data_IF_417234316035
#
_entry.id   IF_417234316035
#
_cell.length_a   1.000
_cell.length_b   1.000
_cell.length_c   1.000
_cell.angle_alpha   90.00
_cell.angle_beta   90.00
_cell.angle_gamma   90.00
#
_symmetry.space_group_name_H-M   'P 1'
#
loop_
_entity.id
_entity.type
_entity.pdbx_description
1 polymer ?
#
# COMPACT_ATOMS: atom_id res chain seq x y z
N UNK A 1 2.77 34.09 -26.87
CA UNK A 1 3.09 32.67 -27.81
C UNK A 1 3.63 32.54 -29.07
N UNK A 2 4.10 33.95 -29.96
CA UNK A 2 5.58 32.98 -30.86
C UNK A 2 6.70 32.27 -30.46
N UNK A 3 6.38 32.01 -29.29
CA UNK A 3 8.18 31.42 -28.80
C UNK A 3 7.87 29.68 -29.41
N UNK A 4 6.85 29.46 -29.49
CA UNK A 4 6.74 27.49 -29.71
C UNK A 4 6.02 27.54 -31.18
N UNK A 5 5.76 28.96 -31.89
CA UNK A 5 5.46 28.66 -33.28
C UNK A 5 6.65 28.32 -34.00
N UNK A 6 7.83 29.38 -33.67
CA UNK A 6 9.07 29.24 -35.06
C UNK A 6 9.81 28.07 -34.24
N UNK A 7 10.04 27.17 -33.09
CA UNK A 7 10.69 26.07 -32.85
C UNK A 7 10.36 25.03 -32.88
N UNK A 8 10.52 23.83 -33.40
CA UNK A 8 10.21 22.64 -32.83
C UNK A 8 10.08 22.03 -31.66
N UNK A 9 10.05 22.90 -31.08
CA UNK A 9 9.46 23.10 -29.29
C UNK A 9 8.39 21.58 -29.05
N UNK A 10 7.35 22.20 -29.76
CA UNK A 10 6.25 20.57 -29.28
C UNK A 10 6.29 19.41 -29.39
N UNK A 11 7.24 19.32 -30.44
CA UNK A 11 7.57 17.54 -31.29
C UNK A 11 8.78 17.14 -30.48
N UNK A 12 9.71 18.21 -30.34
CA UNK A 12 11.14 17.92 -29.42
C UNK A 12 10.55 17.58 -28.40
N UNK A 13 9.90 18.63 -27.56
CA UNK A 13 10.11 18.37 -25.85
C UNK A 13 9.23 16.70 -26.05
N UNK A 14 7.90 16.82 -26.64
CA UNK A 14 6.96 15.10 -26.70
C UNK A 14 8.70 14.16 -26.87
N UNK A 15 9.10 14.03 -28.06
CA UNK A 15 10.32 12.96 -27.92
C UNK A 15 11.22 12.77 -27.32
N UNK A 16 11.77 14.00 -26.36
CA UNK A 16 12.60 14.47 -25.23
C UNK A 16 11.85 13.46 -24.03
N UNK A 17 10.55 13.55 -23.67
CA UNK A 17 9.69 12.76 -22.48
C UNK A 17 9.25 11.24 -23.03
N UNK A 18 9.24 11.43 -24.11
CA UNK A 18 9.03 9.84 -24.54
C UNK A 18 10.17 9.10 -24.46
N UNK A 19 11.43 9.38 -24.34
CA UNK A 19 13.23 9.05 -24.31
C UNK A 19 13.66 9.16 -22.95
N UNK A 20 12.90 9.96 -22.11
CA UNK A 20 13.17 9.51 -20.97
C UNK A 20 14.47 9.92 -21.15
N UNK A 21 14.84 10.98 -21.39
CA UNK A 21 16.19 11.91 -21.24
C UNK A 21 16.58 12.93 -20.12
N UNK A 22 17.72 12.86 -19.44
CA UNK A 22 18.24 13.49 -18.24
C UNK A 22 18.79 14.67 -18.61
N UNK A 23 18.78 15.01 -20.01
CA UNK A 23 19.36 16.47 -20.29
C UNK A 23 18.25 17.53 -19.73
N UNK A 24 18.01 18.45 -19.45
CA UNK A 24 17.10 19.78 -19.40
C UNK A 24 16.14 19.78 -20.69
N UNK A 25 14.91 19.78 -20.08
CA UNK A 25 13.88 20.10 -21.53
C UNK A 25 13.84 21.46 -22.38
N UNK A 26 14.61 22.30 -21.87
CA UNK A 26 14.85 23.32 -21.98
C UNK A 26 16.16 24.08 -22.22
N UNK A 27 16.59 24.40 -23.64
CA UNK A 27 17.86 25.18 -23.74
C UNK A 27 18.12 26.39 -22.88
N UNK A 28 19.46 26.62 -22.92
CA UNK A 28 19.53 27.96 -21.78
C UNK A 28 19.16 29.23 -22.48
N UNK A 29 18.84 29.03 -24.15
CA UNK A 29 18.54 30.47 -24.96
C UNK A 29 16.70 30.01 -24.93
N UNK A 30 15.98 28.92 -24.69
CA UNK A 30 14.86 28.81 -24.72
C UNK A 30 14.35 29.68 -23.09
N UNK A 31 15.06 29.44 -22.09
CA UNK A 31 15.07 29.50 -20.47
C UNK A 31 15.18 31.13 -20.73
N UNK A 32 16.51 31.59 -20.90
CA UNK A 32 16.51 33.27 -21.36
C UNK A 32 15.18 33.96 -22.34
N UNK A 33 14.88 33.01 -22.99
CA UNK A 33 13.49 33.72 -23.84
C UNK A 33 12.28 33.94 -23.03
N UNK A 34 12.08 32.92 -22.03
CA UNK A 34 10.99 32.64 -21.24
C UNK A 34 11.19 33.66 -20.04
N UNK A 35 12.31 33.73 -19.90
CA UNK A 35 12.60 34.75 -18.42
C UNK A 35 12.39 36.34 -18.65
N UNK A 36 12.42 36.23 -19.86
CA UNK A 36 12.26 37.95 -20.89
C UNK A 36 11.08 38.20 -20.94
N UNK A 37 9.96 36.85 -21.28
CA UNK A 37 8.77 37.42 -21.51
C UNK A 37 8.11 37.45 -19.99
N UNK A 38 8.70 36.64 -18.87
CA UNK A 38 8.01 37.11 -17.82
C UNK A 38 8.20 38.52 -17.05
N UNK A 39 9.53 38.95 -17.49
CA UNK A 39 10.26 40.26 -17.32
C UNK A 39 9.05 41.35 -17.96
N UNK A 40 9.15 41.03 -18.94
CA UNK A 40 8.08 42.17 -19.66
C UNK A 40 6.32 42.04 -19.25
N UNK A 41 6.21 40.64 -19.34
CA UNK A 41 4.55 40.43 -18.16
C UNK A 41 4.19 41.44 -16.88
N UNK A 42 5.68 41.30 -16.39
CA UNK A 42 5.52 41.41 -14.82
C UNK A 42 5.88 43.28 -15.14
N UNK A 43 6.03 43.71 -16.06
CA UNK A 43 6.17 45.45 -15.77
C UNK A 43 5.06 45.40 -16.28
N UNK A 44 4.48 45.05 -17.57
CA UNK A 44 2.44 45.50 -17.78
C UNK A 44 2.02 45.23 -16.86
N UNK A 45 2.31 44.15 -15.18
CA UNK A 45 1.63 44.09 -14.11
C UNK A 45 1.99 45.53 -13.58
N UNK A 46 2.66 46.49 -13.59
CA UNK A 46 2.80 46.94 -12.90
C UNK A 46 4.06 46.95 -11.76
N UNK A 47 4.74 45.89 -11.83
CA UNK A 47 6.19 45.06 -11.16
C UNK A 47 7.01 45.31 -11.90
N UNK A 48 7.85 46.74 -11.43
CA UNK A 48 9.68 46.94 -11.96
C UNK A 48 10.20 46.56 -11.37
N UNK A 49 10.17 45.94 -10.00
CA UNK A 49 11.57 45.07 -9.25
C UNK A 49 12.60 43.94 -10.45
N UNK A 50 13.13 44.48 -10.38
CA UNK A 50 14.12 42.77 -10.65
C UNK A 50 13.79 41.31 -10.60
N UNK A 51 13.58 40.33 -11.22
CA UNK A 51 12.72 39.17 -10.65
C UNK A 51 14.50 38.10 -10.39
N UNK A 52 14.21 38.07 -9.33
CA UNK A 52 15.08 36.87 -8.21
C UNK A 52 14.97 35.38 -8.94
N UNK A 53 16.02 35.52 -9.69
CA UNK A 53 15.60 33.58 -9.80
C UNK A 53 16.72 32.53 -9.48
N UNK A 54 17.57 33.47 -8.11
CA UNK A 54 18.39 32.50 -7.34
C UNK A 54 17.50 31.46 -6.92
N UNK A 55 18.28 30.20 -6.93
CA UNK A 55 17.96 28.53 -6.48
C UNK A 55 18.82 28.45 -5.38
N UNK A 56 18.14 28.35 -3.62
CA UNK A 56 19.02 27.83 -2.54
C UNK A 56 19.46 26.62 -2.84
N UNK A 57 20.51 26.03 -1.96
CA UNK A 57 20.58 24.58 -1.76
C UNK A 57 19.27 24.06 -0.98
N UNK A 58 19.09 22.73 -1.54
CA UNK A 58 17.80 21.84 -1.11
C UNK A 58 16.75 22.14 -1.72
N UNK A 59 16.80 23.31 -2.23
CA UNK A 59 15.22 23.93 -2.83
C UNK A 59 15.42 24.15 -4.74
N UNK A 60 15.44 23.65 -5.33
CA UNK A 60 15.61 23.04 -6.46
C UNK A 60 14.73 24.04 -7.86
N UNK A 61 13.87 25.08 -6.72
CA UNK A 61 13.07 25.91 -7.52
C UNK A 61 13.29 27.25 -7.42
N UNK A 62 13.35 27.91 -7.98
CA UNK A 62 13.70 29.72 -8.06
C UNK A 62 11.89 30.13 -7.62
N UNK A 63 11.88 30.26 -5.74
CA UNK A 63 10.84 30.15 -5.30
C UNK A 63 10.65 31.97 -5.18
N UNK A 64 11.80 32.84 -5.07
CA UNK A 64 11.32 34.16 -5.47
C UNK A 64 10.46 34.70 -6.73
N UNK A 65 11.25 33.87 -7.49
CA UNK A 65 10.31 34.56 -9.04
C UNK A 65 8.58 33.72 -8.96
N UNK A 66 8.57 32.62 -8.51
CA UNK A 66 7.04 31.56 -8.37
C UNK A 66 6.37 32.93 -7.14
N UNK A 67 7.57 33.23 -5.96
CA UNK A 67 6.43 34.04 -5.13
C UNK A 67 6.10 34.85 -5.87
N UNK A 68 6.69 35.79 -6.77
CA UNK A 68 6.63 36.89 -7.63
C UNK A 68 5.48 36.97 -8.20
N UNK A 69 5.56 35.61 -9.07
CA UNK A 69 4.53 34.76 -9.76
C UNK A 69 2.77 35.47 -9.05
N UNK A 70 2.46 34.31 -8.04
CA UNK A 70 1.95 34.75 -7.22
C UNK A 70 0.99 36.08 -6.69
N UNK A 71 1.54 37.03 -6.50
CA UNK A 71 1.54 38.20 -5.89
C UNK A 71 0.73 39.08 -7.19
N UNK A 72 1.58 38.95 -8.53
CA UNK A 72 0.98 39.33 -9.53
C UNK A 72 -0.29 38.69 -10.16
N UNK A 73 -0.58 37.54 -8.98
CA UNK A 73 -1.54 36.92 -9.88
C UNK A 73 -3.08 36.78 -9.04
N UNK A 74 -2.27 37.58 -7.92
CA UNK A 74 -2.68 37.63 -6.41
C UNK A 74 -3.68 36.57 -5.73
N UNK A 75 -3.05 35.81 -5.56
CA UNK A 75 -3.08 34.17 -5.51
C UNK A 75 -3.58 34.71 -3.51
N UNK A 76 -4.56 33.53 -3.60
CA UNK A 76 -5.11 33.41 -2.28
C UNK A 76 -4.19 32.74 -1.11
N UNK A 77 -3.24 32.25 -1.48
CA UNK A 77 -2.49 31.27 -0.53
C UNK A 77 -1.15 32.15 -0.44
N UNK A 78 -1.38 33.24 0.12
CA UNK A 78 0.01 33.91 0.54
C UNK A 78 1.36 33.67 1.33
N UNK A 79 0.87 32.26 2.32
CA UNK A 79 1.63 31.53 3.12
C UNK A 79 3.00 30.46 2.23
N UNK A 80 2.08 30.04 1.62
CA UNK A 80 3.27 28.83 0.63
C UNK A 80 4.32 29.31 0.27
N UNK A 81 4.81 30.57 -0.55
CA UNK A 81 5.96 31.19 -1.23
C UNK A 81 6.91 31.07 0.41
N UNK A 82 6.49 32.00 1.10
CA UNK A 82 7.31 32.39 2.36
C UNK A 82 7.52 30.55 3.33
N UNK A 83 6.89 29.72 3.51
CA UNK A 83 7.03 28.71 4.18
C UNK A 83 7.86 27.77 3.39
N UNK A 84 7.73 27.51 1.80
CA UNK A 84 8.75 26.93 1.07
C UNK A 84 10.06 27.49 1.16
N UNK A 85 10.16 29.04 1.23
CA UNK A 85 11.91 29.74 1.77
C UNK A 85 12.21 28.99 2.73
N UNK A 86 11.22 29.10 3.77
CA UNK A 86 11.90 29.00 5.51
C UNK A 86 12.32 27.64 5.45
N UNK A 87 11.19 26.60 4.58
CA UNK A 87 11.15 25.13 5.23
C UNK A 87 9.51 25.20 5.50
N UNK A 88 8.58 24.05 4.70
CA UNK A 88 7.95 24.03 5.16
C UNK A 88 7.24 23.42 6.74
N UNK A 89 6.47 23.69 7.46
CA UNK A 89 6.28 22.86 8.55
C UNK A 89 5.35 21.68 8.78
N UNK A 90 5.69 20.57 9.73
CA UNK A 90 5.20 19.48 9.10
C UNK A 90 3.65 19.32 9.61
N UNK A 91 2.86 20.53 10.92
CA UNK A 91 2.26 20.60 10.87
C UNK A 91 1.91 20.39 12.57
N UNK A 92 2.77 19.47 13.24
CA UNK A 92 3.28 19.47 14.78
C UNK A 92 3.04 20.82 15.25
N UNK A 93 2.16 20.66 16.41
CA UNK A 93 1.64 21.80 17.25
C UNK A 93 0.70 23.04 16.27
N UNK A 94 0.20 22.56 15.26
CA UNK A 94 -0.90 23.48 14.64
C UNK A 94 -0.15 24.46 13.69
N UNK A 95 1.14 24.03 12.89
CA UNK A 95 2.08 25.44 12.80
C UNK A 95 1.69 25.31 11.06
N UNK A 96 0.80 24.98 10.42
CA UNK A 96 0.34 24.91 8.76
C UNK A 96 -0.93 26.01 8.71
N UNK A 97 -0.20 27.32 8.20
CA UNK A 97 -1.20 28.11 7.95
C UNK A 97 -2.41 27.60 6.73
N UNK A 98 -3.53 28.18 6.75
CA UNK A 98 -4.68 27.89 5.43
C UNK A 98 -4.12 28.43 4.58
N UNK A 99 -4.07 27.65 3.18
CA UNK A 99 -4.06 28.39 2.15
C UNK A 99 -4.93 29.56 1.53
N UNK A 100 -6.11 28.96 2.14
CA UNK A 100 -7.30 29.82 2.02
C UNK A 100 -7.86 28.89 0.05
N UNK A 101 -7.45 28.32 -0.53
CA UNK A 101 -7.96 27.78 -1.54
C UNK A 101 -8.35 26.14 -1.41
N UNK A 102 -8.24 25.64 0.03
CA UNK A 102 -8.48 23.95 0.08
C UNK A 102 -9.86 24.08 1.20
N UNK A 103 -10.22 23.13 0.98
CA UNK A 103 -12.00 23.10 2.03
C UNK A 103 -11.13 23.19 3.59
N UNK A 104 -11.59 24.19 4.31
CA UNK A 104 -11.44 23.59 5.87
C UNK A 104 -11.69 22.55 6.64
N UNK A 105 -10.94 22.17 7.80
CA UNK A 105 -11.20 20.73 7.74
C UNK A 105 -12.18 21.15 9.19
N UNK A 106 -13.04 21.17 10.10
CA UNK A 106 -13.29 21.51 11.27
C UNK A 106 -12.26 21.12 12.00
N UNK A 107 -11.77 21.59 13.29
CA UNK A 107 -11.28 21.66 14.14
C UNK A 107 -11.70 20.54 15.43
N UNK A 108 -10.85 19.25 15.12
CA UNK A 108 -11.19 17.88 15.78
C UNK A 108 -9.57 17.44 15.88
N UNK A 109 -9.47 17.28 17.72
CA UNK A 109 -8.11 16.69 17.99
C UNK A 109 -7.81 17.93 18.97
N UNK A 110 -7.43 17.69 20.42
CA UNK A 110 -6.51 18.56 21.15
C UNK A 110 -4.82 17.87 20.22
N UNK A 111 -3.95 19.06 20.26
CA UNK A 111 -2.46 18.80 19.92
C UNK A 111 -2.25 17.53 20.28
N UNK A 112 -1.44 16.80 20.39
CA UNK A 112 -0.69 15.32 21.02
C UNK A 112 -0.19 16.72 21.84
N UNK A 113 0.40 15.96 23.28
CA UNK A 113 0.95 16.47 24.30
C UNK A 113 2.65 16.11 23.45
N UNK A 114 3.92 17.08 23.86
CA UNK A 114 5.22 16.81 23.17
C UNK A 114 5.70 15.60 23.78
N UNK A 115 5.26 15.20 25.25
CA UNK A 115 5.59 13.96 26.03
C UNK A 115 5.00 12.33 24.95
N UNK A 116 5.00 12.63 23.78
CA UNK A 116 4.01 11.53 23.14
C UNK A 116 5.29 11.16 21.96
N UNK A 117 5.60 11.60 21.93
CA UNK A 117 7.22 11.75 20.90
C UNK A 117 7.76 10.76 21.21
N UNK A 118 8.00 9.53 20.45
CA UNK A 118 8.83 8.07 20.80
C UNK A 118 10.35 7.90 19.51
N UNK A 119 10.97 7.51 20.43
CA UNK A 119 12.47 7.20 19.82
C UNK A 119 12.48 5.99 19.33
N UNK A 120 11.86 5.27 18.33
CA UNK A 120 11.86 3.66 18.28
C UNK A 120 13.23 3.30 18.03
N UNK A 121 12.88 1.96 18.76
CA UNK A 121 14.25 1.53 18.68
C UNK A 121 14.75 0.59 17.93
N UNK A 122 13.94 0.17 17.04
CA UNK A 122 13.92 -0.83 15.65
C UNK A 122 13.76 -0.11 14.62
N UNK A 123 13.22 -0.80 13.34
CA UNK A 123 13.04 -0.52 12.00
C UNK A 123 11.57 -2.17 11.58
N UNK A 124 11.09 -1.92 10.46
CA UNK A 124 9.65 -3.04 10.35
C UNK A 124 10.77 -4.25 9.68
N UNK A 125 10.31 -4.99 9.59
CA UNK A 125 10.67 -6.48 9.29
C UNK A 125 11.20 -6.41 7.74
N UNK A 126 10.79 -5.66 6.75
CA UNK A 126 11.27 -5.42 5.33
C UNK A 126 12.64 -5.05 5.37
N UNK A 127 12.67 -3.93 6.28
CA UNK A 127 14.16 -3.40 6.38
C UNK A 127 15.40 -4.22 7.19
N UNK A 128 14.80 -4.60 8.50
CA UNK A 128 15.80 -5.36 9.20
C UNK A 128 15.85 -6.62 8.78
N UNK A 129 15.27 -7.72 7.50
CA UNK A 129 15.47 -8.43 6.71
C UNK A 129 16.48 -8.20 5.71
N UNK A 130 16.78 -7.06 5.34
CA UNK A 130 18.22 -6.72 4.38
C UNK A 130 18.92 -5.52 5.01
N UNK A 131 19.83 -5.73 5.86
CA UNK A 131 20.26 -4.22 5.84
C UNK A 131 21.26 -3.67 6.04
N UNK A 132 21.47 -4.99 4.45
CA UNK A 132 22.96 -4.63 3.44
C UNK A 132 22.08 -3.32 2.36
N UNK A 133 20.98 -3.67 1.88
CA UNK A 133 20.15 -2.78 1.07
C UNK A 133 19.34 -1.75 2.07
N UNK A 134 18.96 -1.84 3.05
CA UNK A 134 18.82 -1.02 4.13
C UNK A 134 19.97 0.15 3.82
N UNK A 135 21.17 -0.25 4.69
CA UNK A 135 22.19 0.35 4.17
C UNK A 135 22.82 1.32 2.85
N UNK A 136 22.40 0.46 1.86
CA UNK A 136 22.72 0.84 0.34
C UNK A 136 21.36 2.32 0.25
N UNK A 137 20.55 1.97 0.36
CA UNK A 137 19.30 3.04 0.34
C UNK A 137 19.44 4.00 1.00
N UNK A 138 19.89 4.06 2.69
CA UNK A 138 19.98 5.13 2.99
C UNK A 138 21.23 6.09 2.63
N UNK A 139 22.17 5.20 2.09
CA UNK A 139 23.89 5.76 1.66
C UNK A 139 22.93 6.49 0.39
N UNK A 140 22.33 5.95 -0.69
CA UNK A 140 21.66 6.60 -1.93
C UNK A 140 21.19 8.30 -1.39
N UNK A 141 20.54 7.75 -0.63
CA UNK A 141 19.53 9.38 0.07
C UNK A 141 20.50 10.08 0.44
N UNK A 142 21.46 9.85 1.71
CA UNK A 142 22.56 10.59 2.29
C UNK A 142 23.43 11.45 0.61
N UNK A 143 23.81 10.05 0.08
CA UNK A 143 24.47 10.82 -1.59
C UNK A 143 23.91 11.91 -1.92
N UNK A 144 22.71 11.77 -2.41
CA UNK A 144 21.36 12.47 -3.04
C UNK A 144 21.32 13.65 -2.01
N UNK A 145 21.72 13.74 -0.60
CA UNK A 145 21.31 15.26 -0.05
C UNK A 145 19.93 15.04 0.49
N UNK A 146 19.04 14.49 0.56
CA UNK A 146 17.56 14.07 1.46
C UNK A 146 17.98 13.66 2.65
N UNK A 147 18.61 13.08 3.18
CA UNK A 147 18.77 12.92 4.70
C UNK A 147 20.26 13.13 5.10
N UNK A 148 20.61 13.62 6.57
CA UNK A 148 21.60 13.85 6.89
C UNK A 148 22.18 12.77 8.11
N UNK A 149 23.29 12.28 8.50
CA UNK A 149 23.49 11.63 9.36
C UNK A 149 24.24 12.20 10.72
N UNK A 150 23.04 11.73 11.49
CA UNK A 150 23.39 12.05 13.38
C UNK A 150 24.35 11.35 13.90
N UNK A 151 25.38 12.11 14.36
CA UNK A 151 26.44 11.06 15.68
C UNK A 151 25.44 10.32 16.75
N UNK A 152 24.85 11.02 17.26
CA UNK A 152 23.88 10.30 18.08
C UNK A 152 22.89 11.01 18.53
N UNK A 153 21.66 10.16 19.42
CA UNK A 153 20.26 11.13 20.02
C UNK A 153 20.73 12.10 20.64
N UNK A 154 21.89 12.20 20.90
CA UNK A 154 22.25 13.32 22.33
C UNK A 154 22.21 14.44 21.76
N UNK A 155 22.79 14.49 20.33
CA UNK A 155 23.63 15.45 19.26
C UNK A 155 21.74 15.86 18.59
N UNK A 156 21.33 15.55 18.58
CA UNK A 156 20.07 15.33 17.68
C UNK A 156 19.43 16.10 18.88
N UNK A 157 18.94 15.95 20.18
CA UNK A 157 18.31 16.46 21.10
C UNK A 157 19.00 17.84 21.45
N UNK A 158 20.22 17.97 21.19
CA UNK A 158 20.94 19.50 21.68
C UNK A 158 20.52 20.13 20.66
N UNK A 159 20.21 19.49 18.60
CA UNK A 159 19.85 20.37 17.87
C UNK A 159 18.55 20.59 17.63
N UNK A 160 17.74 20.10 17.92
CA UNK A 160 16.38 20.01 17.67
C UNK A 160 15.28 20.07 19.05
N UNK A 161 14.85 21.00 18.73
CA UNK A 161 13.48 21.14 20.46
C UNK A 161 13.24 20.06 20.48
N UNK A 162 12.66 19.43 19.64
CA UNK A 162 11.89 18.06 19.39
C UNK A 162 12.51 17.28 18.93
N UNK A 163 12.34 15.51 19.23
CA UNK A 163 12.97 14.91 18.66
C UNK A 163 12.09 13.35 18.09
N UNK A 164 11.87 13.13 17.37
CA UNK A 164 11.07 11.40 17.44
C UNK A 164 11.74 10.62 16.37
N UNK A 165 11.78 9.27 16.37
CA UNK A 165 12.50 8.56 15.65
C UNK A 165 11.56 7.77 15.21
N UNK A 166 11.05 7.37 14.01
CA UNK A 166 10.56 6.69 13.21
C UNK A 166 10.73 5.42 12.62
N UNK A 167 10.34 4.34 12.48
CA UNK A 167 10.63 2.90 11.90
C UNK A 167 10.92 2.91 10.52
N UNK A 168 11.79 2.57 9.91
CA UNK A 168 12.07 2.09 7.88
C UNK A 168 11.11 1.08 7.81
N UNK A 169 11.08 0.74 6.80
CA UNK A 169 11.02 -0.60 6.05
C UNK A 169 11.27 -0.27 4.00
N UNK A 170 11.70 -1.65 3.93
CA UNK A 170 11.89 -1.79 2.82
C UNK A 170 10.55 -2.47 1.86
N UNK A 171 10.41 -2.24 0.99
CA UNK A 171 8.90 -2.77 0.27
C UNK A 171 9.35 -2.96 -0.95
N UNK A 172 9.66 -4.17 -1.26
CA UNK A 172 10.58 -5.00 -2.57
C UNK A 172 9.64 -5.38 -3.54
N UNK A 173 9.03 -5.12 -4.75
CA UNK A 173 7.89 -5.39 -5.51
C UNK A 173 8.75 -6.12 -6.73
N UNK A 174 8.15 -7.18 -7.32
CA UNK A 174 8.50 -7.93 -8.50
C UNK A 174 8.75 -6.90 -9.76
N UNK A 175 9.72 -6.84 -10.42
CA UNK A 175 9.85 -5.64 -11.48
C UNK A 175 9.90 -4.11 -11.76
N UNK A 176 10.02 -4.20 -10.04
CA UNK A 176 10.49 -2.52 -9.14
C UNK A 176 11.56 -2.21 -8.80
N UNK A 177 12.04 -1.69 -8.71
CA UNK A 177 13.08 -1.31 -7.65
C UNK A 177 12.77 -0.97 -6.30
N UNK A 178 13.23 -1.73 -5.25
CA UNK A 178 12.80 -0.99 -3.89
C UNK A 178 12.58 0.17 -3.08
N UNK A 179 11.77 0.53 -2.50
CA UNK A 179 11.42 1.31 -2.08
C UNK A 179 10.96 1.30 -0.58
N UNK A 180 12.51 2.49 0.12
CA UNK A 180 12.43 2.58 1.78
C UNK A 180 11.35 3.44 1.72
N UNK A 181 10.76 3.39 3.18
CA UNK A 181 9.72 3.94 3.97
C UNK A 181 10.01 4.16 5.20
N UNK A 182 9.07 5.22 5.24
CA UNK A 182 9.63 5.66 6.65
C UNK A 182 8.04 5.73 7.39
N UNK A 183 8.12 5.16 8.23
CA UNK A 183 6.50 5.01 9.26
C UNK A 183 7.23 5.95 10.29
N UNK A 184 6.52 7.32 10.42
CA UNK A 184 6.48 8.69 11.64
C UNK A 184 5.03 8.45 12.01
N UNK A 185 4.35 7.43 11.96
CA UNK A 185 2.81 6.87 12.98
C UNK A 185 3.27 6.39 14.23
N UNK A 186 4.29 5.42 14.12
CA UNK A 186 4.96 4.52 15.79
C UNK A 186 6.02 5.79 16.38
N UNK A 187 6.40 6.99 15.99
CA UNK A 187 6.82 8.09 16.21
C UNK A 187 6.59 8.86 17.33
N UNK A 188 4.64 8.93 17.22
CA UNK A 188 3.74 10.21 17.17
C UNK A 188 3.82 11.17 16.75
N UNK A 189 4.89 11.19 15.72
CA UNK A 189 4.65 12.09 14.72
C UNK A 189 3.51 12.43 13.92
N UNK A 190 3.02 11.37 12.65
CA UNK A 190 1.70 11.45 11.73
C UNK A 190 0.36 12.19 12.77
N UNK A 191 0.07 11.38 14.09
CA UNK A 191 -0.97 11.80 15.22
C UNK A 191 -1.20 12.71 15.24
N UNK A 192 0.29 13.84 15.58
CA UNK A 192 0.52 14.89 15.81
C UNK A 192 0.79 16.08 15.18
N UNK A 193 0.28 15.79 13.79
CA UNK A 193 0.43 16.19 12.64
C UNK A 193 -1.26 16.68 12.33
N UNK A 194 -1.32 18.18 12.27
CA UNK A 194 -2.86 18.89 11.79
C UNK A 194 -3.18 19.57 10.78
N UNK A 195 -3.83 19.01 9.86
CA UNK A 195 -3.94 19.80 8.28
C UNK A 195 -5.15 20.38 8.48
N UNK A 196 -4.97 21.77 8.08
CA UNK A 196 -6.51 22.51 8.41
C UNK A 196 -7.61 22.42 7.10
N UNK A 197 -7.09 22.06 6.40
CA UNK A 197 -7.51 21.89 4.70
C UNK A 197 -7.43 20.75 4.55
N UNK A 198 -8.35 20.17 3.80
CA UNK A 198 -8.19 18.61 2.91
C UNK A 198 -8.68 19.57 1.20
N UNK A 199 -7.57 18.90 0.70
CA UNK A 199 -7.14 18.78 -1.27
C UNK A 199 -8.62 18.12 -1.35
N UNK A 200 -8.88 18.31 -2.77
CA UNK A 200 -9.62 16.67 -3.00
C UNK A 200 -8.85 17.17 -4.67
N UNK A 201 -8.52 16.32 -5.29
CA UNK A 201 -7.72 16.23 -6.38
C UNK A 201 -8.66 16.11 -7.49
N UNK A 202 -9.23 16.76 -8.84
CA UNK A 202 -9.74 16.62 -10.10
C UNK A 202 -10.55 15.41 -9.88
N UNK A 203 -11.35 15.03 -10.80
CA UNK A 203 -11.67 13.40 -11.35
C UNK A 203 -11.54 13.73 -12.19
N UNK A 204 -12.18 12.47 -13.03
CA UNK A 204 -12.24 12.45 -14.74
C UNK A 204 -13.78 13.33 -15.13
N UNK A 205 -14.37 13.36 -14.24
CA UNK A 205 -15.81 14.48 -14.15
C UNK A 205 -15.64 15.79 -14.13
N UNK A 206 -14.45 15.82 -13.38
CA UNK A 206 -14.01 17.40 -12.73
C UNK A 206 -13.29 18.08 -14.65
N UNK A 207 -12.63 17.01 -14.96
CA UNK A 207 -12.20 17.30 -16.64
C UNK A 207 -13.09 17.38 -17.63
N UNK A 208 -13.77 16.75 -17.59
CA UNK A 208 -15.13 16.52 -18.52
C UNK A 208 -15.74 17.54 -18.18
N UNK A 209 -16.00 18.46 -17.31
CA UNK A 209 -17.21 19.73 -16.83
C UNK A 209 -16.02 20.64 -17.26
N UNK A 210 -14.74 20.84 -16.90
CA UNK A 210 -14.04 21.72 -17.73
C UNK A 210 -13.66 21.74 -18.98
N UNK A 211 -13.83 20.82 -19.54
CA UNK A 211 -13.69 20.98 -21.29
C UNK A 211 -14.73 21.38 -21.94
N UNK A 212 -14.50 22.71 -22.68
CA UNK A 212 -15.93 23.14 -23.28
C UNK A 212 -16.81 21.83 -23.96
N UNK A 213 -17.82 21.86 -23.85
CA UNK A 213 -18.64 21.15 -23.89
C UNK A 213 -19.17 21.36 -25.82
N UNK A 214 -19.20 22.05 -26.05
CA UNK A 214 -19.66 22.65 -27.69
C UNK A 214 -18.23 23.62 -27.97
N UNK A 215 -18.16 23.80 -29.69
CA UNK A 215 -17.38 24.51 -30.42
C UNK A 215 -15.91 23.69 -30.63
N UNK A 216 -15.36 23.26 -29.92
CA UNK A 216 -13.62 22.85 -30.08
C UNK A 216 -13.77 21.78 -31.54
N UNK A 217 -14.02 21.72 -32.45
CA UNK A 217 -13.22 20.54 -33.50
C UNK A 217 -11.97 20.57 -33.77
N UNK A 218 -11.10 21.02 -32.68
CA UNK A 218 -9.47 20.52 -33.15
C UNK A 218 -9.09 19.84 -32.12
N UNK A 219 -7.86 18.35 -33.10
CA UNK A 219 -7.83 17.67 -32.29
C UNK A 219 -7.25 17.64 -31.02
N UNK A 220 -7.37 16.94 -29.81
CA UNK A 220 -7.10 17.44 -28.62
C UNK A 220 -6.05 15.94 -28.42
N UNK A 221 -4.61 16.35 -27.49
CA UNK A 221 -3.71 15.47 -27.10
C UNK A 221 -3.65 15.71 -25.52
N UNK A 222 -3.76 14.51 -24.79
CA UNK A 222 -3.69 14.78 -23.57
C UNK A 222 -1.78 14.55 -23.18
N UNK A 223 -1.80 15.44 -22.28
CA UNK A 223 -0.58 14.80 -21.79
C UNK A 223 0.23 14.74 -20.41
N UNK A 224 0.45 13.87 -19.87
CA UNK A 224 0.68 13.54 -18.59
C UNK A 224 1.80 13.13 -18.28
N UNK A 225 2.25 14.10 -17.04
CA UNK A 225 3.47 14.07 -16.18
C UNK A 225 3.42 13.31 -15.10
N UNK A 226 4.43 12.49 -14.56
CA UNK A 226 4.87 12.19 -13.17
C UNK A 226 6.25 12.63 -12.90
N UNK A 227 6.13 12.97 -11.78
CA UNK A 227 7.51 14.25 -11.37
C UNK A 227 7.81 13.15 -10.04
N UNK A 228 8.83 12.65 -10.57
CA UNK A 228 9.45 11.32 -9.67
C UNK A 228 10.45 12.19 -8.47
N UNK A 229 9.34 11.47 -7.01
CA UNK A 229 10.04 11.66 -5.84
C UNK A 229 9.97 13.40 -5.95
N UNK A 230 8.71 14.14 -6.30
CA UNK A 230 8.63 15.66 -6.06
C UNK A 230 8.45 16.19 -4.78
N UNK A 231 7.92 15.28 -3.81
CA UNK A 231 7.68 15.51 -1.99
C UNK A 231 9.93 15.70 -1.64
N UNK A 232 10.43 15.20 -2.18
CA UNK A 232 11.70 15.02 -1.60
C UNK A 232 12.27 16.66 -1.88
N UNK A 233 12.15 17.42 -2.97
CA UNK A 233 12.21 18.20 -3.20
C UNK A 233 12.05 19.91 -2.41
N UNK A 234 10.91 19.46 -1.34
CA UNK A 234 10.44 20.05 -0.79
C UNK A 234 11.05 20.20 0.55
N UNK A 235 11.99 21.47 1.18
CA UNK A 235 12.32 21.31 2.52
C UNK A 235 11.31 21.22 3.30
N UNK A 236 12.43 21.05 4.82
CA UNK A 236 11.28 20.78 6.25
C UNK A 236 12.03 22.11 7.06
N UNK A 237 11.10 22.51 7.61
CA UNK A 237 11.46 23.51 8.33
C UNK A 237 12.80 23.28 9.95
N UNK A 238 13.77 23.76 9.69
CA UNK A 238 14.96 23.32 10.24
C UNK A 238 14.88 23.04 11.59
N UNK A 239 13.66 23.29 12.42
CA UNK A 239 13.43 23.22 13.79
C UNK A 239 12.67 21.86 13.88
N UNK A 240 12.07 21.30 12.84
CA UNK A 240 11.24 20.52 12.77
C UNK A 240 12.19 19.22 12.42
N UNK A 241 12.59 19.31 11.67
CA UNK A 241 13.81 18.11 11.19
C UNK A 241 13.79 16.39 11.90
N UNK A 242 14.39 17.44 13.06
CA UNK A 242 14.48 16.18 14.52
C UNK A 242 12.91 15.51 14.34
N UNK A 243 11.96 15.59 13.79
CA UNK A 243 10.33 14.64 13.93
C UNK A 243 10.49 13.50 13.06
N UNK A 244 11.41 13.72 12.02
CA UNK A 244 11.80 12.47 10.96
C UNK A 244 12.80 12.06 11.10
N UNK A 245 13.34 11.72 11.97
CA UNK A 245 14.48 10.79 12.64
C UNK A 245 14.06 8.95 12.09
N UNK A 246 15.23 8.69 11.66
CA UNK A 246 14.97 7.31 11.08
C UNK A 246 16.62 7.00 11.94
N UNK A 247 16.52 4.75 12.45
CA UNK A 247 17.77 4.42 13.02
C UNK A 247 17.96 3.23 12.07
N UNK A 248 19.46 2.86 12.56
CA UNK A 248 19.86 2.17 11.16
C UNK A 248 20.36 0.92 12.14
N UNK A 249 19.51 0.17 12.34
CA UNK A 249 20.66 -0.80 14.02
C UNK A 249 21.20 -1.84 12.87
N UNK A 250 22.11 -2.27 13.71
CA UNK A 250 23.11 -3.67 12.97
C UNK A 250 21.98 -4.75 14.79
N UNK A 251 21.58 -5.73 13.82
CA UNK A 251 20.50 -6.20 14.41
C UNK A 251 20.79 -7.37 16.15
N UNK A 252 20.45 -7.56 17.39
CA UNK A 252 19.91 -8.50 17.51
C UNK A 252 18.52 -8.46 18.18
N UNK A 253 17.67 -9.05 18.03
CA UNK A 253 15.94 -9.39 18.28
C UNK A 253 15.43 -9.80 19.20
N UNK A 254 14.00 -9.45 19.58
CA UNK A 254 12.93 -10.33 19.99
C UNK A 254 11.33 -9.26 19.76
N UNK A 255 10.33 -9.81 19.78
CA UNK A 255 9.26 -10.03 19.07
C UNK A 255 7.77 -9.42 19.99
N UNK A 256 6.67 -9.48 19.05
CA UNK A 256 5.46 -8.75 19.88
C UNK A 256 4.00 -9.20 19.90
N UNK A 257 3.19 -8.94 20.36
CA UNK A 257 1.95 -9.87 20.93
C UNK A 257 0.62 -9.74 20.80
N UNK A 258 0.08 -10.90 20.47
CA UNK A 258 -1.30 -11.09 19.59
C UNK A 258 -2.39 -11.12 20.54
N UNK A 259 -3.85 -10.83 19.82
CA UNK A 259 -4.84 -11.19 20.39
C UNK A 259 -5.62 -12.99 20.61
N UNK A 260 -6.59 -13.13 21.54
CA UNK A 260 -6.71 -14.77 21.67
C UNK A 260 -7.41 -15.53 20.59
N UNK A 261 -6.75 -15.76 19.26
CA UNK A 261 -7.30 -16.52 18.64
C UNK A 261 -6.31 -16.88 18.18
N UNK A 262 -6.36 -18.41 18.04
CA UNK A 262 -5.03 -19.43 17.34
C UNK A 262 -5.89 -19.99 16.41
N UNK A 263 -4.95 -20.38 14.91
CA UNK A 263 -5.34 -21.10 13.81
C UNK A 263 -4.50 -21.42 12.93
N UNK A 264 -4.67 -22.43 11.68
CA UNK A 264 -3.48 -23.09 11.46
C UNK A 264 -4.02 -23.47 9.99
N UNK A 265 -3.32 -23.78 8.58
CA UNK A 265 -4.15 -24.40 7.72
C UNK A 265 -2.44 -24.82 7.07
N UNK A 266 -2.64 -25.96 6.33
CA UNK A 266 -1.22 -26.54 5.63
C UNK A 266 -1.76 -27.54 4.38
N UNK A 267 -1.14 -27.76 3.40
CA UNK A 267 -1.25 -28.65 2.45
C UNK A 267 -0.16 -29.79 2.50
N UNK A 268 -0.49 -30.86 1.91
CA UNK A 268 0.22 -32.10 1.40
C UNK A 268 0.11 -32.44 -0.14
N UNK A 269 1.23 -32.94 -0.56
CA UNK A 269 1.30 -33.50 -2.22
C UNK A 269 2.00 -34.62 -2.16
N UNK A 270 1.30 -35.61 -3.01
CA UNK A 270 2.42 -36.76 -3.51
C UNK A 270 2.06 -37.18 -5.21
N UNK A 271 2.88 -37.11 -5.97
CA UNK A 271 2.60 -37.64 -7.17
C UNK A 271 1.36 -36.68 -8.16
N UNK A 272 0.25 -37.32 -7.86
CA UNK A 272 -1.31 -36.65 -8.72
C UNK A 272 -2.02 -36.02 -7.42
N UNK A 273 -1.81 -36.43 -6.11
CA UNK A 273 -2.59 -36.49 -5.14
C UNK A 273 -2.00 -35.05 -4.33
N UNK A 274 -3.02 -34.60 -3.98
CA UNK A 274 -3.55 -33.08 -2.77
C UNK A 274 -4.37 -33.75 -1.88
N UNK A 275 -3.85 -32.55 -0.88
CA UNK A 275 -5.04 -32.49 0.80
C UNK A 275 -4.33 -31.24 1.45
N UNK A 276 -5.76 -30.63 1.92
CA UNK A 276 -5.83 -30.11 2.40
C UNK A 276 -6.10 -29.67 3.37
N UNK A 277 -5.80 -29.09 4.89
CA UNK A 277 -6.53 -29.19 6.15
C UNK A 277 -6.46 -27.41 6.87
N UNK A 278 -7.03 -27.19 7.55
CA UNK A 278 -7.42 -26.65 8.91
C UNK A 278 -7.59 -26.57 9.68
N UNK A 279 -7.62 -25.22 11.10
CA UNK A 279 -8.05 -25.23 12.43
C UNK A 279 -8.48 -23.97 12.38
N UNK A 280 -9.63 -23.59 13.41
CA UNK A 280 -9.82 -22.21 13.83
C UNK A 280 -9.99 -22.32 15.64
N UNK A 281 -9.31 -21.81 17.18
CA UNK A 281 -9.66 -22.28 18.21
C UNK A 281 -10.18 -20.80 17.97
N UNK A 282 -11.16 -20.38 19.02
CA UNK A 282 -11.59 -19.56 19.90
C UNK A 282 -11.55 -19.98 21.57
N UNK A 283 -11.22 -19.22 22.27
CA UNK A 283 -10.83 -19.25 23.65
C UNK A 283 -12.38 -19.92 24.33
N UNK A 284 -12.32 -21.15 25.01
CA UNK A 284 -13.75 -21.46 25.71
C UNK A 284 -14.56 -21.90 24.60
N UNK A 285 -14.27 -22.08 23.22
CA UNK A 285 -15.04 -23.07 22.25
C UNK A 285 -14.56 -24.00 21.27
N UNK A 286 -15.20 -25.17 21.06
CA UNK A 286 -14.70 -25.87 20.37
C UNK A 286 -14.12 -25.52 18.95
N UNK A 287 -12.91 -26.29 18.18
CA UNK A 287 -11.99 -25.99 17.28
C UNK A 287 -13.32 -26.23 15.79
N UNK A 288 -12.97 -25.14 14.96
CA UNK A 288 -13.79 -25.04 13.78
C UNK A 288 -12.63 -25.92 12.71
N UNK A 289 -12.75 -26.60 11.93
CA UNK A 289 -11.60 -27.71 11.00
C UNK A 289 -12.33 -28.40 9.73
N UNK A 290 -11.43 -27.90 8.54
CA UNK A 290 -11.48 -28.85 7.43
C UNK A 290 -10.67 -29.72 7.05
N UNK A 291 -10.69 -30.85 5.82
CA UNK A 291 -9.42 -31.44 5.60
C UNK A 291 -10.54 -32.37 3.86
N UNK A 292 -9.59 -31.84 3.06
CA UNK A 292 -9.99 -32.06 2.13
C UNK A 292 -9.12 -33.03 0.90
N UNK A 293 -9.20 -33.74 -0.12
CA UNK A 293 -8.60 -34.23 -1.26
C UNK A 293 -9.16 -34.58 -2.42
N UNK A 294 -7.87 -33.98 -3.45
CA UNK A 294 -8.04 -33.55 -4.45
C UNK A 294 -7.00 -34.26 -5.33
N UNK A 295 -6.99 -34.36 -6.74
CA UNK A 295 -5.91 -34.75 -7.85
C UNK A 295 -5.83 -33.66 -9.00
N UNK A 296 -4.69 -33.41 -9.23
CA UNK A 296 -4.36 -32.46 -10.25
C UNK A 296 -5.24 -32.76 -11.21
N UNK A 297 -5.89 -33.62 -11.83
CA UNK A 297 -6.87 -33.85 -12.60
C UNK A 297 -8.57 -32.26 -12.18
N UNK A 298 -8.88 -32.79 -11.03
CA UNK A 298 -9.21 -31.78 -10.72
C UNK A 298 -9.44 -30.29 -10.76
N UNK A 299 -8.19 -30.17 -10.57
CA UNK A 299 -7.13 -28.21 -10.95
C UNK A 299 -7.59 -28.24 -12.65
N UNK A 300 -6.99 -29.24 -13.48
CA UNK A 300 -7.10 -29.20 -14.86
C UNK A 300 -8.13 -28.84 -15.19
N UNK A 301 -9.06 -29.75 -15.11
CA UNK A 301 -10.79 -29.76 -15.85
C UNK A 301 -11.54 -28.26 -15.23
N UNK A 302 -10.64 -27.41 -14.46
CA UNK A 302 -10.83 -26.03 -14.09
C UNK A 302 -10.73 -24.90 -14.85
N UNK A 303 -9.00 -25.50 -15.69
CA UNK A 303 -8.45 -24.69 -16.93
C UNK A 303 -7.33 -24.18 -16.27
N UNK A 304 -6.86 -24.77 -14.98
CA UNK A 304 -5.86 -24.16 -14.09
C UNK A 304 -4.82 -24.74 -14.84
N UNK A 305 -3.22 -24.52 -15.13
CA UNK A 305 -2.71 -24.92 -15.70
C UNK A 305 -1.63 -25.61 -14.71
N UNK A 306 -1.74 -26.62 -14.04
CA UNK A 306 -1.45 -27.62 -13.00
C UNK A 306 -0.21 -28.39 -13.56
N UNK A 307 0.98 -28.60 -13.01
CA UNK A 307 2.09 -29.43 -13.27
C UNK A 307 1.47 -31.27 -12.74
N UNK A 308 1.49 -31.98 -13.65
CA UNK A 308 1.41 -33.12 -13.79
C UNK A 308 1.89 -34.13 -12.01
N UNK A 309 3.23 -33.44 -11.51
CA UNK A 309 3.69 -33.98 -10.61
C UNK A 309 3.44 -32.64 -9.12
N UNK A 310 2.39 -33.00 -7.95
CA UNK A 310 1.47 -31.93 -7.47
C UNK A 310 2.87 -31.64 -6.67
N UNK A 311 3.59 -31.87 -5.97
CA UNK A 311 4.83 -31.38 -5.06
C UNK A 311 5.20 -30.27 -6.33
N UNK A 312 5.31 -30.23 -7.11
CA UNK A 312 6.12 -28.77 -7.49
C UNK A 312 5.27 -27.74 -7.60
N UNK A 313 4.32 -27.85 -6.97
CA UNK A 313 2.89 -26.89 -7.17
C UNK A 313 2.65 -26.61 -5.04
N UNK A 314 3.33 -27.72 -4.66
CA UNK A 314 3.03 -27.25 -3.22
C UNK A 314 2.27 -26.10 -2.65
N UNK A 315 2.97 -24.75 -3.22
CA UNK A 315 2.71 -23.73 -2.56
C UNK A 315 1.49 -22.92 -2.93
N UNK A 316 0.84 -23.66 -4.11
CA UNK A 316 -0.55 -23.37 -4.67
C UNK A 316 -1.68 -24.16 -4.35
N UNK A 317 -1.30 -25.35 -3.03
CA UNK A 317 -2.26 -26.42 -2.06
C UNK A 317 -2.27 -25.75 -0.59
N UNK A 318 -1.16 -25.03 -0.27
CA UNK A 318 -1.22 -24.49 0.75
C UNK A 318 -1.66 -23.48 0.72
N UNK A 319 -1.95 -22.23 -0.50
CA UNK A 319 -3.02 -20.98 -0.20
C UNK A 319 -4.11 -21.39 -0.72
N UNK A 320 -4.62 -22.82 -1.26
CA UNK A 320 -5.86 -23.39 -1.40
C UNK A 320 -6.27 -23.62 0.30
N UNK A 321 -5.66 -23.54 0.76
CA UNK A 321 -5.86 -24.41 2.57
C UNK A 321 -6.13 -23.11 3.41
N UNK A 322 -5.00 -22.10 3.35
CA UNK A 322 -5.83 -20.72 3.53
C UNK A 322 -6.54 -20.10 3.48
N UNK A 323 -7.49 -20.36 1.97
CA UNK A 323 -8.74 -19.91 1.57
C UNK A 323 -9.61 -20.45 2.03
N UNK A 324 -9.54 -22.31 2.21
CA UNK A 324 -10.33 -23.05 2.87
C UNK A 324 -10.51 -22.44 4.57
N UNK A 325 -9.52 -22.17 4.84
CA UNK A 325 -9.15 -21.55 6.58
C UNK A 325 -10.47 -20.42 6.95
N UNK A 326 -10.09 -19.48 5.75
CA UNK A 326 -10.54 -18.34 5.69
C UNK A 326 -12.07 -18.81 5.79
N UNK A 327 -12.36 -19.17 4.64
CA UNK A 327 -14.17 -19.83 4.82
C UNK A 327 -14.61 -20.54 5.98
N UNK A 328 -13.72 -21.09 6.81
CA UNK A 328 -14.38 -21.77 8.06
C UNK A 328 -14.19 -20.89 9.27
N UNK A 329 -13.64 -19.80 9.32
CA UNK A 329 -14.29 -18.78 9.93
C UNK A 329 -15.08 -17.83 9.50
N UNK A 330 -14.90 -17.52 8.32
CA UNK A 330 -16.71 -16.58 7.73
C UNK A 330 -17.97 -17.63 7.89
N UNK A 331 -17.51 -18.65 7.98
CA UNK A 331 -19.29 -19.76 8.39
C UNK A 331 -19.69 -19.42 9.86
N UNK A 332 -18.48 -19.14 10.21
CA UNK A 332 -18.74 -19.29 12.61
C UNK A 332 -19.25 -18.26 12.87
N UNK A 333 -19.02 -16.94 11.61
CA UNK A 333 -19.58 -15.73 11.94
C UNK A 333 -20.21 -14.99 11.35
N UNK A 334 -21.48 -15.63 11.87
CA UNK A 334 -23.11 -14.93 11.03
C UNK A 334 -22.82 -13.43 11.41
N UNK A 335 -23.25 -12.11 10.87
CA UNK A 335 -24.10 -11.57 10.88
C UNK A 335 -23.76 -10.36 11.30
N UNK A 336 -22.60 -9.79 10.99
CA UNK A 336 -22.06 -8.12 11.09
C UNK A 336 -20.97 -8.03 9.72
N UNK A 337 -21.19 -6.53 9.08
CA UNK A 337 -20.13 -6.27 8.34
C UNK A 337 -18.94 -5.84 9.40
N UNK A 338 -18.31 -6.44 10.31
CA UNK A 338 -17.06 -6.24 10.66
C UNK A 338 -15.85 -6.37 9.57
N UNK A 339 -14.86 -5.58 9.38
CA UNK A 339 -13.61 -6.11 8.71
C UNK A 339 -12.74 -6.96 9.92
N UNK A 340 -12.98 -7.92 9.85
CA UNK A 340 -12.39 -9.30 10.61
C UNK A 340 -10.77 -9.88 9.87
N UNK A 341 -10.48 -9.53 10.79
CA UNK A 341 -8.51 -10.10 10.55
C UNK A 341 -8.71 -11.27 10.99
N UNK A 342 -7.57 -12.67 10.23
CA UNK A 342 -8.00 -13.85 10.38
C UNK A 342 -6.22 -14.03 10.53
N UNK A 343 -5.96 -14.23 12.06
CA UNK A 343 -4.81 -14.35 12.01
C UNK A 343 -3.78 -15.87 12.05
N UNK A 344 -3.07 -16.09 10.51
CA UNK A 344 -3.03 -17.54 10.35
C UNK A 344 -1.74 -18.15 9.99
N UNK A 345 -1.19 -19.15 9.99
CA UNK A 345 -0.19 -19.99 10.14
C UNK A 345 -0.07 -20.64 8.80
N UNK A 346 1.08 -20.70 8.08
CA UNK A 346 1.56 -21.86 7.17
C UNK A 346 3.10 -21.95 7.43
N UNK A 347 3.64 -22.76 7.26
CA UNK A 347 5.22 -23.48 7.09
C UNK A 347 5.70 -23.60 6.02
N UNK A 348 5.16 -22.00 4.46
CA UNK A 348 5.44 -22.25 3.47
C UNK A 348 5.79 -20.80 3.28
N UNK A 349 6.78 -20.12 3.28
CA UNK A 349 6.65 -18.62 2.97
C UNK A 349 6.54 -18.01 1.55
N UNK A 350 6.10 -18.52 0.74
CA UNK A 350 5.33 -18.66 -0.74
C UNK A 350 4.13 -18.12 -0.72
N UNK A 351 3.29 -19.43 0.08
CA UNK A 351 1.88 -19.19 0.95
C UNK A 351 1.70 -18.37 1.54
N UNK A 352 2.24 -17.36 2.94
CA UNK A 352 2.18 -16.77 3.27
C UNK A 352 2.43 -15.38 2.60
N UNK A 353 3.52 -14.85 1.96
CA UNK A 353 3.86 -14.28 1.21
C UNK A 353 2.50 -13.70 0.14
N UNK A 354 1.71 -14.89 -0.42
CA UNK A 354 0.68 -14.85 -1.61
C UNK A 354 -0.46 -14.17 -0.58
N UNK A 355 -0.88 -15.03 0.16
CA UNK A 355 -2.25 -14.87 1.38
C UNK A 355 -2.43 -13.43 1.53
N UNK A 356 -1.10 -13.18 2.06
CA UNK A 356 -1.13 -11.35 2.86
C UNK A 356 -1.46 -10.57 1.15
N UNK A 357 -0.34 -10.84 0.37
CA UNK A 357 -0.59 -9.65 -0.94
C UNK A 357 -2.00 -9.47 -1.71
N UNK A 358 -2.21 -11.11 -1.79
CA UNK A 358 -3.31 -11.08 -2.55
C UNK A 358 -3.33 -11.08 -3.98
N UNK A 359 -1.84 -11.12 -4.35
CA UNK A 359 -1.52 -10.39 -5.42
C UNK A 359 -0.11 -11.36 -6.11
N UNK A 360 0.01 -12.08 -7.32
CA UNK A 360 1.18 -12.07 -8.20
C UNK A 360 0.65 -12.58 -9.55
N UNK A 361 2.01 -12.76 -10.10
CA UNK A 361 2.07 -12.77 -11.71
C UNK A 361 2.57 -14.04 -12.26
N UNK A 362 2.92 -14.60 -11.01
CA UNK A 362 3.70 -15.86 -10.69
C UNK A 362 2.21 -17.23 -11.53
N UNK A 363 2.03 -17.59 -12.56
CA UNK A 363 1.10 -18.87 -13.43
C UNK A 363 1.33 -20.01 -12.62
N UNK A 364 0.78 -20.80 -11.96
CA UNK A 364 -0.83 -20.71 -11.87
C UNK A 364 -1.09 -19.68 -10.31
N UNK A 365 -0.14 -19.22 -9.32
CA UNK A 365 -0.74 -18.99 -8.38
C UNK A 365 -1.44 -17.66 -8.29
N UNK A 366 -1.04 -16.87 -9.38
CA UNK A 366 -2.16 -15.87 -9.91
C UNK A 366 -3.61 -16.09 -9.33
N UNK A 367 -3.94 -17.13 -10.05
CA UNK A 367 -5.62 -17.29 -10.21
C UNK A 367 -5.99 -17.71 -8.82
N UNK A 368 -5.28 -18.21 -7.89
CA UNK A 368 -5.30 -18.72 -6.38
C UNK A 368 -5.25 -17.61 -5.53
N UNK A 369 -4.90 -16.38 -6.13
CA UNK A 369 -4.59 -15.10 -5.26
C UNK A 369 -5.63 -14.10 -5.23
N UNK A 370 -6.07 -14.29 -6.89
CA UNK A 370 -7.13 -13.53 -7.52
C UNK A 370 -8.37 -14.49 -6.57
N UNK A 371 -8.47 -15.32 -6.67
CA UNK A 371 -10.15 -16.31 -5.61
C UNK A 371 -10.02 -15.70 -4.53
N UNK A 372 -8.70 -15.93 -3.59
CA UNK A 372 -8.59 -15.70 -2.49
C UNK A 372 -9.05 -13.98 -2.30
N UNK A 373 -8.45 -13.15 -2.92
CA UNK A 373 -8.84 -12.21 -2.70
C UNK A 373 -10.74 -11.59 -3.13
N UNK A 374 -10.87 -12.44 -4.11
CA UNK A 374 -12.56 -12.48 -4.18
C UNK A 374 -13.16 -12.68 -3.09
N UNK A 375 -12.80 -13.70 -2.69
CA UNK A 375 -13.73 -14.62 -1.05
C UNK A 375 -13.71 -13.16 -0.07
N UNK A 376 -11.99 -12.74 0.03
CA UNK A 376 -11.65 -12.26 1.20
C UNK A 376 -12.55 -10.23 0.93
N UNK A 377 -12.96 -9.81 -0.18
CA UNK A 377 -13.62 -9.14 -0.47
C UNK A 377 -14.73 -9.02 -0.11
N UNK A 378 -15.11 -10.78 -1.19
CA UNK A 378 -17.20 -10.65 -0.69
C UNK A 378 -17.32 -11.11 0.75
N UNK A 379 -16.64 -11.89 1.74
CA UNK A 379 -16.20 -12.32 3.00
C UNK A 379 -16.51 -10.73 4.52
N UNK A 380 -15.91 -9.98 3.60
CA UNK A 380 -15.53 -8.71 4.46
C UNK A 380 -14.23 -9.55 5.55
N UNK A 381 -13.43 -10.40 5.18
CA UNK A 381 -12.29 -10.83 5.73
C UNK A 381 -11.32 -10.33 5.15
N UNK A 382 -10.07 -10.10 6.58
CA UNK A 382 -8.91 -10.36 5.34
C UNK A 382 -8.32 -11.71 6.16
N UNK A 383 -7.24 -12.05 6.15
CA UNK A 383 -6.35 -13.22 5.98
C UNK A 383 -4.68 -12.86 6.20
N UNK A 384 -4.06 -13.04 7.58
CA UNK A 384 -2.78 -12.56 7.85
C UNK A 384 -2.28 -13.57 8.37
N UNK A 385 -1.62 -14.52 7.19
CA UNK A 385 -1.05 -15.39 7.41
C UNK A 385 0.62 -15.20 7.72
N UNK A 386 0.80 -15.90 8.76
CA UNK A 386 2.69 -15.94 9.62
C UNK A 386 3.01 -17.10 9.01
N UNK A 387 4.53 -16.72 8.94
CA UNK A 387 5.40 -18.52 8.77
C UNK A 387 5.05 -18.97 10.17
N UNK A 388 5.43 -20.25 9.76
CA UNK A 388 5.81 -21.70 11.04
C UNK A 388 6.43 -22.19 11.01
N UNK A 389 7.72 -23.23 11.78
CA UNK A 389 8.24 -23.99 11.41
C UNK A 389 7.40 -25.50 11.49
N UNK A 390 7.81 -26.15 9.77
CA UNK A 390 7.19 -27.36 9.75
C UNK A 390 6.63 -28.51 11.43
N UNK A 391 8.05 -28.38 12.05
CA UNK A 391 7.46 -28.84 13.39
C UNK A 391 6.92 -28.32 14.68
N UNK A 392 5.91 -27.43 14.26
CA UNK A 392 4.89 -26.88 14.86
C UNK A 392 3.53 -26.89 13.81
N UNK A 393 3.45 -27.29 12.60
CA UNK A 393 2.37 -27.28 11.99
C UNK A 393 1.56 -28.94 11.91
N UNK A 394 2.15 -29.83 12.58
CA UNK A 394 1.96 -31.08 12.81
C UNK A 394 0.34 -31.73 12.75
N UNK A 395 -0.75 -30.81 13.41
CA UNK A 395 -2.01 -30.66 13.42
C UNK A 395 -2.88 -30.71 12.13
N UNK A 396 -2.26 -29.61 11.18
CA UNK A 396 -3.21 -29.07 10.24
C UNK A 396 -2.19 -30.28 8.96
N UNK A 397 -1.30 -30.63 9.22
CA UNK A 397 -0.09 -31.64 8.72
C UNK A 397 -0.66 -33.17 8.50
N UNK A 398 -1.59 -33.44 9.75
CA UNK A 398 -2.10 -34.24 9.46
C UNK A 398 -3.33 -34.68 8.91
N UNK A 399 -4.22 -33.26 9.27
CA UNK A 399 -5.09 -33.34 8.53
C UNK A 399 -5.38 -33.50 7.23
N UNK A 400 -4.11 -32.43 6.52
CA UNK A 400 -4.10 -32.88 5.32
C UNK A 400 -3.75 -34.10 4.43
N UNK A 401 -3.26 -35.06 5.23
CA UNK A 401 -3.14 -36.22 5.02
C UNK A 401 -4.13 -37.10 5.47
N UNK A 402 -5.27 -36.80 6.15
CA UNK A 402 -6.13 -37.63 6.10
C UNK A 402 -7.47 -38.63 5.40
N UNK A 403 -7.11 -39.76 5.66
CA UNK A 403 -8.15 -40.31 4.57
C UNK A 403 -9.43 -40.10 4.39
N UNK A 404 -10.10 -39.67 5.11
CA UNK A 404 -12.06 -39.51 5.61
C UNK A 404 -12.70 -40.67 6.33
N UNK A 405 -11.62 -41.73 6.45
CA UNK A 405 -12.29 -43.41 7.10
C UNK A 405 -11.27 -43.37 8.64
N UNK A 406 -10.36 -42.87 8.81
CA UNK A 406 -9.18 -43.60 9.49
C UNK A 406 -9.80 -42.76 10.71
N UNK A 407 -10.08 -42.89 12.31
CA UNK A 407 -10.27 -42.48 13.35
C UNK A 407 -9.90 -41.21 13.97
N UNK A 408 -10.35 -40.46 14.00
CA UNK A 408 -10.28 -39.02 14.50
C UNK A 408 -9.75 -38.85 16.00
N UNK A 409 -9.27 -38.26 15.96
CA UNK A 409 -7.99 -37.99 17.69
C UNK A 409 -8.94 -36.88 17.90
N UNK A 410 -8.65 -37.69 19.84
CA UNK A 410 -10.28 -37.24 20.72
C UNK A 410 -10.78 -35.61 20.39
N UNK A 411 -9.44 -34.81 20.00
CA UNK A 411 -9.97 -33.26 19.96
C UNK A 411 -10.86 -32.85 18.76
N UNK A 412 -11.10 -34.03 17.82
CA UNK A 412 -11.62 -33.51 16.37
C UNK A 412 -13.07 -34.18 16.54
N UNK A 413 -13.98 -33.52 16.29
CA UNK A 413 -15.55 -34.33 16.13
C UNK A 413 -16.11 -34.24 15.07
N UNK A 414 -16.77 -35.56 14.41
CA UNK A 414 -17.05 -35.45 12.84
C UNK A 414 -18.06 -34.30 12.82
N UNK A 415 -19.19 -34.29 13.93
CA UNK A 415 -19.97 -33.77 13.48
C UNK A 415 -19.38 -32.18 13.20
N UNK A 416 -18.39 -31.36 13.26
CA UNK A 416 -18.10 -30.48 13.06
C UNK A 416 -17.08 -29.62 11.61
N UNK A 417 -17.12 -31.18 11.25
CA UNK A 417 -15.94 -31.02 9.33
C UNK A 417 -17.08 -30.20 8.37
N UNK A 418 -16.42 -29.49 8.50
CA UNK A 418 -17.23 -28.43 6.74
C UNK A 418 -16.57 -28.98 5.77
N UNK A 419 -17.73 -29.52 4.59
CA UNK A 419 -17.17 -29.98 3.81
C UNK A 419 -16.61 -29.10 2.51
N UNK A 420 -15.60 -28.72 2.43
CA UNK A 420 -15.17 -27.75 1.02
C UNK A 420 -15.25 -28.77 -0.30
N UNK A 421 -15.85 -29.06 -0.97
CA UNK A 421 -15.69 -29.40 -2.75
C UNK A 421 -14.98 -28.18 -3.69
N UNK A 422 -14.10 -28.71 -4.18
CA UNK A 422 -13.48 -27.99 -5.30
C UNK A 422 -14.14 -26.79 -5.93
N UNK A 423 -15.36 -27.35 -6.31
CA UNK A 423 -16.54 -26.06 -6.92
C UNK A 423 -16.97 -24.84 -5.79
N UNK A 424 -17.24 -25.21 -4.44
CA UNK A 424 -17.34 -24.40 -3.66
C UNK A 424 -16.50 -23.59 -3.41
N UNK A 425 -14.94 -23.83 -3.52
CA UNK A 425 -13.56 -23.25 -3.09
C UNK A 425 -13.50 -22.20 -4.56
N UNK A 426 -13.64 -22.86 -5.41
CA UNK A 426 -13.54 -22.31 -6.69
C UNK A 426 -14.53 -21.49 -7.78
N UNK A 427 -15.52 -21.86 -7.70
CA UNK A 427 -16.95 -21.03 -8.80
C UNK A 427 -17.73 -20.34 -7.41
N UNK A 428 -17.89 -21.08 -6.06
CA UNK A 428 -18.52 -20.08 -5.12
C UNK A 428 -19.85 -20.29 -5.35
N UNK A 429 -20.20 -21.52 -5.51
CA UNK A 429 -21.63 -22.03 -5.78
C UNK A 429 -22.19 -21.69 -4.14
N UNK A 430 -22.95 -21.43 -3.70
CA UNK A 430 -24.16 -20.91 -2.46
C UNK A 430 -24.88 -22.22 -2.86
N UNK A 431 -25.08 -23.30 -2.28
CA UNK A 431 -26.47 -24.38 -2.37
C UNK A 431 -26.53 -23.38 -0.95
N UNK A 432 -28.34 -22.60 -1.82
CA UNK A 432 -28.93 -22.49 -1.05
C UNK A 432 -29.81 -23.10 -0.26
N UNK A 433 -29.48 -23.25 1.35
CA UNK A 433 -30.27 -24.39 2.54
C UNK A 433 -31.40 -23.31 2.93
N UNK A 434 -32.70 -24.13 2.83
CA UNK A 434 -34.26 -23.46 4.11
C UNK A 434 -33.61 -24.31 4.76
N UNK A 435 -33.88 -22.71 6.22
CA UNK A 435 -33.28 -23.88 7.21
C UNK A 435 -34.87 -22.90 8.51
N UNK A 436 -35.23 -23.72 9.19
CA UNK A 436 -35.22 -25.34 9.15
C UNK A 436 -35.76 -25.73 8.05
N UNK A 437 -35.49 -27.38 7.43
CA UNK A 437 -35.86 -28.11 6.05
C UNK A 437 -37.33 -27.92 5.16
N UNK A 438 -38.04 -27.49 5.61
CA UNK A 438 -39.72 -27.31 6.10
C UNK A 438 -40.07 -25.75 5.55
N UNK A 439 -39.00 -24.92 5.45
CA UNK A 439 -39.39 -23.28 5.25
C UNK A 439 -39.26 -23.36 4.14
N UNK A 440 -40.48 -22.81 3.41
CA UNK A 440 -40.88 -22.25 1.97
C UNK A 440 -40.54 -20.99 1.86
N UNK A 441 -39.84 -20.38 0.32
CA UNK A 441 -39.68 -19.55 -0.24
C UNK A 441 -41.28 -18.96 -0.90
N UNK A 442 -41.23 -17.70 -0.29
CA UNK A 442 -42.31 -16.99 -0.51
C UNK A 442 -42.73 -16.71 -1.76
N UNK A 443 -41.58 -16.78 -2.70
CA UNK A 443 -41.21 -16.04 -4.44
C UNK A 443 -40.30 -16.80 -4.81
N UNK A 444 -40.54 -16.60 -5.96
CA UNK A 444 -39.63 -17.53 -6.89
C UNK A 444 -38.41 -17.58 -7.51
N UNK A 445 -37.16 -17.60 -6.66
CA UNK A 445 -35.84 -16.96 -7.48
C UNK A 445 -36.02 -17.34 -8.95
N UNK A 446 -35.44 -16.31 -9.87
CA UNK A 446 -35.42 -15.96 -11.33
C UNK A 446 -34.16 -16.81 -11.61
N UNK A 447 -33.98 -18.53 -11.54
CA UNK A 447 -33.28 -19.46 -12.13
C UNK A 447 -32.66 -18.45 -13.39
N UNK A 448 -31.72 -18.87 -13.59
CA UNK A 448 -31.14 -18.68 -15.10
C UNK A 448 -31.86 -20.06 -16.30
N UNK A 449 -32.34 -19.17 -17.33
CA UNK A 449 -33.15 -21.16 -18.27
C UNK A 449 -32.00 -22.12 -18.36
N UNK A 450 -32.00 -23.36 -17.63
CA UNK A 450 -31.20 -24.45 -18.03
C UNK A 450 -31.01 -24.88 -17.24
N UNK A 451 -31.07 -24.90 -15.97
CA UNK A 451 -31.03 -26.12 -14.72
C UNK A 451 -32.25 -26.25 -14.42
N UNK A 452 -32.84 -27.83 -14.95
CA UNK A 452 -33.58 -28.62 -14.42
C UNK A 452 -33.81 -29.61 -12.79
#
# INVERSE_FOLDING_TARGET
MQLFASTKAPLRLRKQVAEGRAEPLFSASEVSALRSCWKNWFREQGFTQEIDWTVAPGQPYALNALGLLAQALQDRDVHLWPALREGVPTGVAHDIPPSNTFIPVPSCGEAADPEDFKICSGNWPGAESDPSLLEEMIQSELQAGYVEAVGSLEEAKRRWPQVAVGEANIVKAPGRKPRLIIDPTVSGTNPACLIPERFMLPGLSDIQAGFPIRACSEEVSGFSLDIAAAHKTVRIRESEQGLLGIKVFRPLALSPLNPSVSLAADACASLDKIGIGGWVAFEGQPRIWFAESFQVSDFTSLGLPMKAEANLDIVFYETLAQIGLMLCFATACVGGRLRVCIPSWSDNSGTESVANKLFTTVVPLCYFAQRLATLAWSAAVTLDCSHISGCHNDKADWLSRWNGADPLPSDWKSDYRVRLPLAMLWEGEKDIRLFPSEARLLWKPLLPAGTS
#
